data_IF_916581272130
#
_entry.id   IF_916581272130
#
_cell.length_a   1.000
_cell.length_b   1.000
_cell.length_c   1.000
_cell.angle_alpha   90.00
_cell.angle_beta   90.00
_cell.angle_gamma   90.00
#
_symmetry.space_group_name_H-M   'P 1'
#
loop_
_entity.id
_entity.type
_entity.pdbx_description
1 polymer ?
#
# COMPACT_ATOMS: atom_id res chain seq x y z
N UNK A 1 -20.64 10.91 15.61
CA UNK A 1 -19.95 9.82 16.82
C UNK A 1 -19.18 8.95 15.34
N UNK A 2 -17.82 9.35 15.04
CA UNK A 2 -17.19 8.77 14.33
C UNK A 2 -16.67 7.27 15.19
N UNK A 3 -17.09 6.40 14.09
CA UNK A 3 -16.99 4.62 14.39
C UNK A 3 -15.22 4.38 14.60
N UNK A 4 -14.94 5.48 14.15
CA UNK A 4 -13.39 5.09 13.73
C UNK A 4 -12.22 5.46 14.41
N UNK A 5 -12.43 6.01 15.72
CA UNK A 5 -11.43 6.15 16.74
C UNK A 5 -12.35 5.99 17.90
N UNK A 6 -11.91 5.07 19.46
CA UNK A 6 -12.47 5.17 20.29
C UNK A 6 -12.23 5.19 21.70
N UNK A 7 -11.83 6.79 21.97
CA UNK A 7 -11.35 7.19 22.91
C UNK A 7 -11.64 7.07 24.07
N UNK A 8 -10.33 6.20 24.62
CA UNK A 8 -10.27 5.58 26.72
C UNK A 8 -9.71 6.73 27.23
N UNK A 9 -10.47 7.33 28.47
CA UNK A 9 -10.31 7.99 29.55
C UNK A 9 -9.30 7.53 30.64
N UNK A 10 -7.78 8.12 30.12
CA UNK A 10 -6.88 7.28 31.27
C UNK A 10 -5.85 8.44 32.21
N UNK A 11 -4.91 7.99 33.16
CA UNK A 11 -3.84 9.04 33.31
C UNK A 11 -2.87 9.48 32.71
N UNK A 12 -2.20 10.29 32.66
CA UNK A 12 -1.43 11.07 32.23
C UNK A 12 -0.10 9.90 31.62
N UNK A 13 0.39 9.60 33.00
CA UNK A 13 1.25 8.68 32.83
C UNK A 13 1.19 7.01 32.09
N UNK A 14 -0.14 6.76 32.62
CA UNK A 14 -0.29 5.76 32.43
C UNK A 14 -0.44 5.52 30.63
N UNK A 15 -1.04 6.79 29.57
CA UNK A 15 -1.15 6.72 28.50
C UNK A 15 -0.20 7.12 27.82
N UNK A 16 1.11 8.34 28.39
CA UNK A 16 2.65 7.88 28.13
C UNK A 16 2.96 6.68 27.73
N UNK A 17 2.67 6.09 28.78
CA UNK A 17 3.37 4.64 28.62
C UNK A 17 2.73 3.64 27.88
N UNK A 18 1.61 3.68 27.87
CA UNK A 18 0.70 2.74 26.56
C UNK A 18 1.18 3.24 25.02
N UNK A 19 1.41 4.50 24.62
CA UNK A 19 1.69 4.99 23.89
C UNK A 19 3.65 4.76 23.19
N UNK A 20 4.08 4.85 24.17
CA UNK A 20 5.69 4.26 23.96
C UNK A 20 5.99 3.02 23.87
N UNK A 21 4.97 1.97 24.57
CA UNK A 21 4.82 0.59 24.23
C UNK A 21 4.15 0.45 23.02
N UNK A 22 3.69 0.98 22.42
CA UNK A 22 3.40 1.04 20.96
C UNK A 22 1.74 0.71 21.19
N UNK A 23 1.03 0.36 22.29
CA UNK A 23 -0.17 -0.31 22.40
C UNK A 23 -1.55 0.26 21.93
N UNK A 24 -1.23 1.86 21.98
CA UNK A 24 -2.13 2.77 21.39
C UNK A 24 -1.16 3.90 19.99
N UNK A 25 -2.34 4.09 19.32
CA UNK A 25 -2.11 4.96 17.88
C UNK A 25 -1.65 6.10 17.94
N UNK A 26 -2.46 6.71 19.40
CA UNK A 26 -2.49 8.76 19.59
C UNK A 26 -2.48 9.03 21.35
N UNK A 27 -2.18 9.76 21.47
CA UNK A 27 -2.56 10.56 22.78
C UNK A 27 -2.56 12.10 22.76
N UNK A 28 -4.41 11.90 22.97
CA UNK A 28 -4.41 13.38 23.36
C UNK A 28 -4.74 13.86 24.58
N UNK A 29 -3.27 15.32 24.77
CA UNK A 29 -3.22 15.63 26.11
C UNK A 29 -4.22 16.80 25.86
N UNK A 30 -5.41 17.07 27.10
CA UNK A 30 -6.13 18.32 27.28
C UNK A 30 -5.80 18.49 28.00
N UNK A 31 -5.50 19.90 28.45
CA UNK A 31 -4.87 20.91 29.51
C UNK A 31 -6.34 21.11 30.97
N UNK A 32 -6.31 20.99 32.20
CA UNK A 32 -7.01 20.82 32.87
C UNK A 32 -7.65 22.33 33.17
N UNK A 33 -6.85 23.27 32.74
CA UNK A 33 -7.80 24.69 32.15
C UNK A 33 -8.47 24.91 31.36
N UNK A 34 -8.57 23.61 30.12
CA UNK A 34 -9.39 23.94 28.85
C UNK A 34 -10.16 24.52 28.82
N UNK A 35 -11.08 24.29 29.68
CA UNK A 35 -12.99 25.00 29.49
C UNK A 35 -12.95 26.70 30.10
N UNK A 36 -11.70 26.73 31.14
CA UNK A 36 -11.42 27.89 31.40
C UNK A 36 -11.11 28.97 29.68
N UNK A 37 -9.94 28.60 29.30
CA UNK A 37 -9.66 29.26 28.28
C UNK A 37 -10.07 29.16 27.03
N UNK A 38 -11.32 28.02 26.67
CA UNK A 38 -12.22 28.41 25.75
C UNK A 38 -13.80 29.39 26.22
N UNK A 39 -13.84 29.25 27.26
CA UNK A 39 -14.92 30.15 28.08
C UNK A 39 -14.49 31.73 27.72
N UNK A 40 -13.03 32.18 27.98
CA UNK A 40 -12.40 33.54 28.35
C UNK A 40 -12.26 33.66 26.95
N UNK A 41 -12.52 33.32 26.10
CA UNK A 41 -12.51 33.97 24.80
C UNK A 41 -10.33 33.34 24.29
N UNK A 42 -9.49 32.39 24.95
CA UNK A 42 -8.33 32.27 25.45
C UNK A 42 -7.79 31.16 23.93
N UNK A 43 -6.74 30.82 23.49
CA UNK A 43 -6.34 30.38 22.74
C UNK A 43 -6.22 29.21 23.33
N UNK A 44 -6.88 28.00 23.80
CA UNK A 44 -6.91 26.50 24.33
C UNK A 44 -5.72 25.83 23.18
N UNK A 45 -4.10 25.02 23.69
CA UNK A 45 -3.55 24.75 22.80
C UNK A 45 -3.77 22.70 23.44
N UNK A 46 -4.07 22.09 22.20
CA UNK A 46 -4.28 20.39 22.34
C UNK A 46 -2.66 20.10 22.05
N UNK A 47 -2.13 19.06 22.51
CA UNK A 47 -0.96 18.17 22.37
C UNK A 47 -1.81 16.75 21.57
N UNK A 48 -1.67 16.52 20.73
CA UNK A 48 -1.70 15.32 19.82
C UNK A 48 -0.44 14.76 19.94
N UNK A 49 -0.04 13.75 20.33
CA UNK A 49 1.02 12.56 20.16
C UNK A 49 0.54 11.25 18.99
N UNK A 50 1.30 10.97 17.87
CA UNK A 50 0.55 10.22 17.06
C UNK A 50 2.16 9.64 16.24
N UNK A 51 2.00 8.24 16.19
CA UNK A 51 2.84 7.23 15.91
C UNK A 51 2.66 8.13 14.47
N UNK A 52 4.10 8.72 13.97
CA UNK A 52 4.45 8.69 12.65
C UNK A 52 4.50 7.58 11.71
N UNK A 53 4.14 7.88 10.35
CA UNK A 53 3.37 7.31 9.06
C UNK A 53 2.71 6.30 9.38
N UNK A 54 1.59 6.29 10.62
CA UNK A 54 0.53 5.06 9.88
C UNK A 54 -0.65 5.54 9.92
N UNK A 55 -1.35 4.77 9.27
CA UNK A 55 -2.87 5.37 8.98
C UNK A 55 -3.81 5.31 9.97
N UNK A 56 -3.17 4.67 11.29
CA UNK A 56 -4.34 5.24 12.44
C UNK A 56 -4.16 6.69 12.83
N UNK A 57 -2.79 6.67 12.71
CA UNK A 57 -2.26 8.20 13.56
C UNK A 57 -3.15 8.46 12.27
N UNK A 58 -3.04 9.08 11.16
CA UNK A 58 -3.98 9.97 10.46
C UNK A 58 -5.48 10.02 10.81
N UNK A 59 -5.72 8.60 10.71
CA UNK A 59 -7.51 8.76 11.24
C UNK A 59 -7.59 9.73 12.17
N UNK A 60 -6.87 9.20 13.53
CA UNK A 60 -7.31 10.20 15.16
C UNK A 60 -6.77 11.36 14.26
N UNK A 61 -5.86 12.11 13.83
CA UNK A 61 -5.61 13.52 13.37
C UNK A 61 -6.62 13.92 12.99
N UNK A 62 -7.37 13.44 11.92
CA UNK A 62 -8.53 14.05 11.15
C UNK A 62 -10.11 14.00 12.28
N UNK A 63 -9.83 12.83 13.28
CA UNK A 63 -10.84 12.62 14.01
C UNK A 63 -10.97 13.57 14.94
N UNK A 64 -9.51 14.15 15.37
CA UNK A 64 -9.38 14.76 16.50
C UNK A 64 -9.83 16.57 15.55
N UNK A 65 -9.15 16.89 14.72
CA UNK A 65 -9.82 18.18 13.64
C UNK A 65 -10.94 18.61 13.59
N UNK A 66 -11.61 17.35 13.39
CA UNK A 66 -13.22 17.43 13.27
C UNK A 66 -14.17 17.71 14.64
N UNK A 67 -13.34 17.05 15.52
CA UNK A 67 -13.86 17.47 17.44
C UNK A 67 -13.69 18.37 17.18
N UNK A 68 -12.39 18.94 17.41
CA UNK A 68 -11.89 20.75 17.76
C UNK A 68 -12.58 21.69 17.22
N UNK A 69 -12.57 21.45 15.38
CA UNK A 69 -13.50 22.11 14.69
C UNK A 69 -15.26 22.47 15.20
N UNK A 70 -15.62 21.48 15.56
CA UNK A 70 -17.35 21.16 16.06
C UNK A 70 -17.15 22.18 17.43
N UNK A 71 -16.43 21.99 18.54
CA UNK A 71 -16.09 22.89 19.87
C UNK A 71 -15.84 24.62 19.53
N UNK A 72 -15.32 24.33 18.62
CA UNK A 72 -14.90 25.96 18.00
C UNK A 72 -16.04 26.39 17.38
N UNK A 73 -16.84 25.78 16.54
CA UNK A 73 -17.84 26.30 16.05
C UNK A 73 -19.34 26.90 16.87
N UNK A 74 -18.93 25.48 18.22
CA UNK A 74 -20.00 25.83 19.37
C UNK A 74 -19.84 27.17 20.15
N UNK A 75 -18.33 27.12 20.13
CA UNK A 75 -17.79 28.55 20.99
C UNK A 75 -18.31 29.47 20.76
N UNK A 76 -17.76 29.50 19.20
CA UNK A 76 -18.25 31.39 18.06
C UNK A 76 -19.44 31.14 18.52
N UNK A 77 -20.41 30.45 18.31
CA UNK A 77 -21.59 30.75 18.31
C UNK A 77 -22.31 31.31 19.65
N UNK A 78 -21.77 30.99 20.78
CA UNK A 78 -22.38 31.35 22.09
C UNK A 78 -21.46 32.59 22.27
N UNK A 79 -20.24 32.59 21.75
CA UNK A 79 -19.63 34.29 21.80
C UNK A 79 -20.16 35.68 20.98
N UNK A 80 -21.13 35.31 19.87
CA UNK A 80 -21.17 35.79 18.77
C UNK A 80 -22.84 36.32 19.19
N UNK A 81 -23.45 35.61 20.15
CA UNK A 81 -25.22 35.29 20.99
C UNK A 81 -24.94 36.31 21.87
N UNK A 82 -24.04 36.31 22.72
CA UNK A 82 -23.57 37.13 24.19
C UNK A 82 -23.15 38.40 23.57
N UNK A 83 -22.38 38.55 22.24
CA UNK A 83 -22.33 39.63 22.03
C UNK A 83 -23.22 40.58 21.38
N UNK A 84 -24.19 40.14 21.01
CA UNK A 84 -25.21 40.11 20.27
C UNK A 84 -26.54 40.83 21.64
N UNK A 85 -26.23 40.05 22.47
CA UNK A 85 -27.17 40.27 23.73
C UNK A 85 -26.74 41.25 24.50
N UNK A 86 -25.64 41.80 24.40
CA UNK A 86 -24.94 43.11 25.34
C UNK A 86 -25.11 43.93 24.08
N UNK A 87 -25.50 43.88 23.08
CA UNK A 87 -25.38 44.98 22.13
C UNK A 87 -26.85 45.64 23.03
N UNK A 88 -28.44 44.94 23.15
CA UNK A 88 -29.40 45.26 22.95
C UNK A 88 -29.75 45.03 24.53
N UNK A 89 -28.88 44.76 25.47
CA UNK A 89 -29.38 44.55 26.79
C UNK A 89 -27.96 44.25 27.60
N UNK A 90 -27.13 45.58 27.73
CA UNK A 90 -26.27 45.19 28.72
C UNK A 90 -26.77 44.14 30.14
N UNK A 91 -25.60 43.43 30.31
CA UNK A 91 -25.66 42.33 31.38
C UNK A 91 -24.95 43.46 32.60
N UNK A 92 -25.48 43.28 33.72
CA UNK A 92 -24.98 44.33 34.95
C UNK A 92 -23.79 43.95 35.28
N UNK A 93 -23.39 42.56 35.24
CA UNK A 93 -22.54 41.94 36.13
C UNK A 93 -21.40 41.10 35.49
N UNK A 94 -20.35 40.31 35.46
CA UNK A 94 -19.72 39.07 34.46
C UNK A 94 -20.13 38.06 34.83
N UNK A 95 -20.87 37.27 35.93
CA UNK A 95 -20.91 36.59 36.34
C UNK A 95 -22.32 36.16 35.87
N UNK A 96 -23.30 37.35 35.24
CA UNK A 96 -24.88 37.38 34.24
C UNK A 96 -24.34 36.91 32.86
N UNK A 97 -23.21 37.75 32.51
CA UNK A 97 -22.41 37.40 30.84
C UNK A 97 -22.24 36.24 30.47
N UNK A 98 -21.33 35.62 32.38
CA UNK A 98 -21.22 34.29 31.76
C UNK A 98 -22.20 33.34 31.57
N UNK A 99 -23.34 33.43 32.59
CA UNK A 99 -24.24 32.64 32.70
C UNK A 99 -24.86 32.22 31.39
N UNK A 100 -25.35 33.63 30.79
CA UNK A 100 -25.93 33.80 29.45
C UNK A 100 -24.89 32.93 28.11
N UNK A 101 -23.60 33.02 28.05
CA UNK A 101 -23.04 32.43 27.53
C UNK A 101 -22.87 30.89 27.78
N UNK A 102 -23.07 30.17 29.12
CA UNK A 102 -22.79 28.81 29.18
C UNK A 102 -24.37 28.42 28.70
N UNK A 103 -25.59 29.33 28.93
CA UNK A 103 -26.89 28.79 28.31
C UNK A 103 -26.97 28.51 26.85
N UNK A 104 -26.27 29.74 25.91
CA UNK A 104 -26.45 29.77 24.86
C UNK A 104 -25.33 28.86 24.23
N UNK A 105 -24.11 28.32 24.72
CA UNK A 105 -23.19 27.40 24.38
C UNK A 105 -24.20 25.78 24.34
N UNK A 106 -24.37 25.71 25.82
CA UNK A 106 -25.61 24.58 25.86
C UNK A 106 -26.59 24.74 25.10
N UNK A 107 -27.65 25.64 24.64
CA UNK A 107 -28.61 25.66 22.99
C UNK A 107 -27.58 25.29 22.21
N UNK A 108 -27.03 26.19 21.82
CA UNK A 108 -26.33 25.38 20.63
C UNK A 108 -25.84 24.16 20.35
N UNK A 109 -25.56 23.70 21.22
CA UNK A 109 -25.09 22.02 21.41
C UNK A 109 -25.93 21.14 21.36
N UNK A 110 -27.49 21.45 21.79
CA UNK A 110 -28.34 20.69 21.76
C UNK A 110 -29.25 20.65 20.65
N UNK A 111 -28.92 22.20 20.00
CA UNK A 111 -29.62 22.28 18.61
C UNK A 111 -28.61 21.12 17.59
N UNK A 112 -27.89 21.22 17.31
CA UNK A 112 -26.32 20.65 16.74
C UNK A 112 -26.83 19.19 17.15
N UNK A 113 -27.34 18.52 18.30
CA UNK A 113 -27.33 17.37 18.37
C UNK A 113 -29.02 16.49 17.65
N UNK A 114 -29.77 17.77 18.00
CA UNK A 114 -31.18 17.62 17.38
C UNK A 114 -31.53 18.07 15.79
N UNK A 115 -30.34 18.71 15.21
CA UNK A 115 -30.35 18.73 14.13
C UNK A 115 -30.97 17.48 13.34
N UNK A 116 -31.46 17.20 12.09
CA UNK A 116 -31.33 16.01 11.08
C UNK A 116 -30.17 16.27 10.18
N UNK A 117 -29.66 15.20 10.07
CA UNK A 117 -27.96 15.37 9.17
C UNK A 117 -28.54 16.23 7.92
N UNK A 118 -28.52 17.28 7.77
CA UNK A 118 -28.81 17.82 6.61
C UNK A 118 -27.70 17.42 5.27
N UNK A 119 -26.67 17.32 5.42
CA UNK A 119 -25.97 16.98 4.89
C UNK A 119 -25.63 15.24 4.90
N UNK A 120 -25.98 14.61 4.81
CA UNK A 120 -25.55 13.02 4.17
C UNK A 120 -24.30 13.31 3.62
N UNK A 121 -23.22 12.86 4.19
CA UNK A 121 -21.84 12.36 2.98
C UNK A 121 -22.77 11.18 1.87
N UNK A 122 -23.37 10.99 0.87
CA UNK A 122 -23.47 9.88 0.23
C UNK A 122 -21.99 9.61 0.12
N UNK A 123 -21.45 8.86 0.51
CA UNK A 123 -19.78 8.56 0.16
C UNK A 123 -20.22 7.81 -1.50
N UNK A 124 -20.56 7.90 -2.52
CA UNK A 124 -20.71 7.05 -3.50
C UNK A 124 -19.90 5.61 -3.89
N UNK A 125 -20.34 4.47 -3.58
CA UNK A 125 -19.61 3.32 -3.60
C UNK A 125 -20.06 3.44 -5.37
N UNK A 126 -18.77 4.06 -5.78
CA UNK A 126 -18.74 3.23 -7.14
C UNK A 126 -18.27 1.85 -6.76
N UNK A 127 -19.16 1.33 -8.11
CA UNK A 127 -18.96 0.00 -8.11
C UNK A 127 -17.82 -0.77 -7.91
N UNK A 128 -16.76 -0.30 -7.66
CA UNK A 128 -15.76 -1.08 -7.31
C UNK A 128 -14.99 -0.69 -5.90
N UNK A 129 -15.70 -1.15 -4.69
CA UNK A 129 -14.81 -1.01 -3.60
C UNK A 129 -13.44 -1.80 -3.98
N UNK A 130 -12.25 -0.40 -4.58
CA UNK A 130 -10.66 -0.93 -4.65
C UNK A 130 -10.97 -1.70 -3.20
N UNK A 131 -11.02 -3.29 -2.16
CA UNK A 131 -10.66 -3.85 -1.33
C UNK A 131 -8.98 -3.81 -1.18
N UNK A 132 -8.62 -2.23 -0.94
CA UNK A 132 -7.07 -2.74 -0.59
C UNK A 132 -7.52 -3.24 0.83
N UNK A 133 -6.38 -4.09 0.90
CA UNK A 133 -5.78 -5.16 1.58
C UNK A 133 -4.27 -4.79 1.96
N UNK A 134 -3.38 -4.01 2.73
CA UNK A 134 -2.60 -4.02 2.58
C UNK A 134 -1.59 -5.38 3.07
N UNK A 135 -2.29 -6.37 3.54
CA UNK A 135 -1.44 -7.35 4.24
C UNK A 135 -1.17 -8.37 3.02
N UNK A 136 -2.07 -8.21 1.97
CA UNK A 136 -2.33 -8.89 0.60
C UNK A 136 -1.26 -7.95 -0.51
N UNK A 137 -1.52 -6.30 -0.27
CA UNK A 137 -0.46 -6.22 -1.08
C UNK A 137 0.75 -6.24 -0.87
N UNK A 138 1.01 -6.14 0.66
CA UNK A 138 2.56 -6.04 0.85
C UNK A 138 3.28 -7.78 0.25
N UNK A 139 2.26 -8.88 1.01
CA UNK A 139 2.62 -10.03 0.49
C UNK A 139 3.20 -10.52 -0.93
N UNK A 140 1.97 -9.87 -1.65
CA UNK A 140 2.08 -10.10 -3.08
C UNK A 140 3.70 -9.48 -3.94
N UNK A 141 3.50 -7.61 -3.18
CA UNK A 141 4.71 -7.27 -3.58
C UNK A 141 5.91 -8.04 -3.40
N UNK A 142 6.10 -8.42 -2.27
CA UNK A 142 7.40 -8.96 -1.30
C UNK A 142 7.93 -10.08 -3.01
N UNK A 143 6.29 -11.27 -2.62
CA UNK A 143 6.85 -12.29 -3.74
C UNK A 143 6.94 -11.78 -4.94
N UNK A 144 6.73 -11.07 -5.70
CA UNK A 144 7.36 -10.36 -7.01
C UNK A 144 8.41 -10.12 -6.93
N UNK A 145 8.34 -9.17 -6.16
CA UNK A 145 9.76 -8.82 -6.19
C UNK A 145 11.10 -9.70 -5.57
N UNK A 146 10.81 -10.21 -4.71
CA UNK A 146 12.12 -11.52 -4.38
C UNK A 146 12.51 -12.19 -5.56
N UNK A 147 11.56 -12.87 -6.05
CA UNK A 147 11.69 -13.88 -7.44
C UNK A 147 11.97 -12.85 -8.65
N UNK A 148 11.63 -11.97 -9.01
CA UNK A 148 11.79 -10.59 -10.20
C UNK A 148 13.03 -10.81 -10.16
N UNK A 149 13.57 -10.04 -8.81
CA UNK A 149 15.25 -9.35 -9.06
C UNK A 149 16.32 -10.44 -8.99
N UNK A 150 16.15 -12.00 -8.27
CA UNK A 150 17.01 -12.92 -8.49
C UNK A 150 16.81 -13.46 -9.57
N UNK A 151 16.12 -14.08 -10.35
CA UNK A 151 15.58 -14.54 -11.45
C UNK A 151 16.07 -13.48 -13.16
N UNK A 152 16.24 -12.26 -12.98
CA UNK A 152 16.76 -11.27 -13.62
C UNK A 152 18.31 -11.23 -13.31
N UNK A 153 18.53 -11.68 -12.29
CA UNK A 153 20.21 -11.56 -11.82
C UNK A 153 20.96 -13.21 -12.30
N UNK A 154 20.23 -14.07 -12.99
CA UNK A 154 20.26 -14.72 -13.49
C UNK A 154 21.03 -14.61 -14.86
N UNK A 155 21.11 -13.40 -15.22
CA UNK A 155 21.32 -13.07 -16.37
C UNK A 155 23.21 -12.63 -16.28
N UNK A 156 23.31 -12.88 -15.07
CA UNK A 156 25.28 -13.35 -14.80
C UNK A 156 25.41 -14.67 -14.91
N UNK A 157 25.06 -15.38 -15.21
CA UNK A 157 25.19 -16.70 -15.73
C UNK A 157 25.84 -16.82 -16.13
N UNK A 158 25.03 -16.00 -18.11
CA UNK A 158 25.09 -15.98 -19.22
C UNK A 158 27.02 -15.65 -19.77
N UNK A 159 27.04 -14.15 -18.56
CA UNK A 159 28.04 -13.65 -18.82
C UNK A 159 29.57 -14.60 -17.87
N UNK A 160 29.26 -15.17 -16.93
CA UNK A 160 29.95 -16.56 -16.43
C UNK A 160 30.60 -17.30 -17.30
N UNK A 161 29.47 -17.98 -17.82
CA UNK A 161 29.47 -18.80 -18.94
C UNK A 161 30.70 -18.96 -20.25
N UNK A 162 29.99 -17.43 -20.70
CA UNK A 162 30.60 -16.56 -21.71
C UNK A 162 32.29 -16.71 -21.56
N UNK A 163 32.59 -15.86 -20.06
CA UNK A 163 34.16 -15.95 -19.64
C UNK A 163 34.67 -16.97 -19.82
N UNK A 164 34.31 -18.64 -18.87
CA UNK A 164 34.50 -19.19 -18.97
C UNK A 164 34.95 -20.27 -20.02
N UNK A 165 34.26 -19.42 -21.23
CA UNK A 165 34.33 -20.52 -22.63
C UNK A 165 33.32 -21.25 -22.71
N UNK A 166 32.77 -21.73 -21.40
CA UNK A 166 31.43 -23.02 -21.61
C UNK A 166 30.61 -22.84 -22.65
N UNK A 167 30.21 -21.67 -23.07
CA UNK A 167 29.14 -21.67 -23.98
C UNK A 167 29.50 -21.79 -25.58
N UNK A 168 30.90 -22.11 -25.86
CA UNK A 168 31.94 -22.27 -26.85
C UNK A 168 31.91 -23.60 -26.86
N UNK A 169 31.68 -24.51 -25.82
CA UNK A 169 31.48 -25.77 -25.88
C UNK A 169 30.41 -26.12 -26.33
N UNK A 170 29.55 -25.78 -26.06
CA UNK A 170 27.77 -26.01 -26.78
C UNK A 170 28.17 -26.25 -28.29
N UNK A 171 28.74 -25.33 -28.71
CA UNK A 171 28.74 -24.54 -29.80
C UNK A 171 28.95 -26.29 -30.43
N UNK A 172 30.10 -27.10 -30.09
CA UNK A 172 29.98 -28.62 -30.86
C UNK A 172 29.30 -29.79 -30.70
N UNK A 173 27.87 -29.45 -29.43
CA UNK A 173 27.20 -29.93 -29.63
C UNK A 173 25.56 -29.80 -31.03
N UNK A 174 25.10 -30.94 -31.20
CA UNK A 174 23.93 -30.50 -32.13
C UNK A 174 22.81 -29.62 -31.07
N UNK A 175 23.23 -29.15 -30.21
CA UNK A 175 22.09 -27.84 -29.33
C UNK A 175 21.68 -27.03 -30.05
N UNK A 176 20.53 -26.58 -30.16
CA UNK A 176 20.00 -24.95 -30.81
C UNK A 176 20.17 -24.05 -29.68
N UNK A 177 19.72 -23.07 -30.18
CA UNK A 177 20.22 -21.88 -29.09
C UNK A 177 18.66 -21.90 -28.16
N UNK A 178 17.93 -22.08 -28.61
CA UNK A 178 16.10 -22.59 -28.65
C UNK A 178 16.01 -23.19 -27.10
N UNK A 179 16.60 -24.43 -27.38
CA UNK A 179 16.61 -25.51 -26.58
C UNK A 179 17.54 -25.21 -25.28
N UNK A 180 18.95 -24.90 -25.47
CA UNK A 180 19.43 -24.25 -24.26
C UNK A 180 19.01 -23.14 -23.55
N UNK A 181 18.41 -21.77 -23.91
CA UNK A 181 17.86 -20.80 -23.72
C UNK A 181 16.55 -21.50 -22.81
N UNK A 182 15.41 -22.22 -23.79
CA UNK A 182 14.05 -22.86 -22.75
C UNK A 182 15.13 -24.15 -21.87
N UNK A 183 15.75 -24.79 -21.79
CA UNK A 183 16.38 -25.98 -20.72
C UNK A 183 16.52 -25.00 -19.58
N UNK A 184 17.60 -23.40 -19.29
CA UNK A 184 17.73 -22.98 -18.84
C UNK A 184 16.38 -22.24 -18.12
N UNK A 185 15.60 -21.55 -18.42
CA UNK A 185 14.71 -20.60 -18.03
C UNK A 185 13.55 -22.42 -17.32
N UNK A 186 13.07 -23.13 -17.89
CA UNK A 186 12.81 -23.82 -17.17
C UNK A 186 13.19 -24.53 -15.60
N UNK A 187 14.67 -24.77 -15.68
CA UNK A 187 15.10 -24.71 -14.37
C UNK A 187 15.29 -23.39 -13.12
N UNK A 188 15.63 -22.33 -14.00
CA UNK A 188 15.04 -21.22 -13.22
C UNK A 188 13.43 -21.25 -12.60
N UNK A 189 12.45 -21.21 -13.29
CA UNK A 189 11.29 -21.42 -13.30
C UNK A 189 11.07 -22.42 -11.75
N UNK A 190 11.35 -23.61 -12.00
CA UNK A 190 11.27 -24.69 -10.96
C UNK A 190 12.05 -23.59 -9.48
N UNK A 191 13.16 -23.68 -9.99
CA UNK A 191 13.72 -22.29 -8.69
C UNK A 191 12.35 -21.47 -8.40
N UNK A 192 12.45 -20.62 -9.01
CA UNK A 192 11.27 -19.88 -8.77
C UNK A 192 9.70 -20.08 -7.73
N UNK A 193 9.38 -21.37 -8.78
CA UNK A 193 8.05 -21.82 -7.93
C UNK A 193 8.54 -22.76 -6.41
N UNK A 194 9.60 -22.83 -6.42
CA UNK A 194 9.53 -23.17 -5.10
C UNK A 194 9.98 -21.90 -4.12
N UNK A 195 10.08 -21.28 -4.42
CA UNK A 195 10.75 -20.06 -3.83
C UNK A 195 9.55 -19.09 -3.62
N UNK A 196 8.34 -18.99 -4.48
CA UNK A 196 7.17 -18.47 -4.30
C UNK A 196 6.33 -19.27 -3.48
N UNK A 197 6.35 -20.63 -3.15
CA UNK A 197 5.29 -21.17 -2.46
C UNK A 197 5.98 -21.57 -1.24
N UNK A 198 6.92 -21.12 -1.04
CA UNK A 198 7.62 -20.63 0.36
C UNK A 198 7.27 -19.34 1.19
N UNK A 199 7.13 -18.36 0.50
CA UNK A 199 6.69 -17.23 0.53
C UNK A 199 4.88 -16.69 0.79
N UNK A 200 4.24 -17.82 -0.11
CA UNK A 200 2.44 -18.46 -0.29
C UNK A 200 2.35 -18.64 1.28
N UNK A 201 3.12 -20.03 1.84
CA UNK A 201 3.08 -20.52 2.73
C UNK A 201 3.32 -19.84 4.15
N UNK A 202 4.26 -19.03 3.66
CA UNK A 202 4.88 -18.08 4.94
C UNK A 202 3.89 -17.45 5.24
N UNK A 203 2.98 -16.07 4.45
CA UNK A 203 2.15 -15.40 4.20
C UNK A 203 1.15 -15.55 4.58
N UNK A 204 0.59 -17.57 4.61
CA UNK A 204 -0.21 -17.82 4.54
C UNK A 204 -0.46 -18.36 6.66
N UNK A 205 0.62 -18.40 7.10
CA UNK A 205 1.00 -19.28 7.95
C UNK A 205 0.89 -17.64 9.42
N UNK A 206 1.82 -16.35 8.47
CA UNK A 206 2.25 -15.46 9.63
C UNK A 206 1.33 -14.24 9.78
N UNK A 207 1.04 -13.94 8.07
CA UNK A 207 0.16 -12.71 7.57
C UNK A 207 -1.24 -13.47 7.96
N UNK A 208 -1.82 -14.36 8.00
CA UNK A 208 -3.23 -15.16 7.73
C UNK A 208 -3.84 -14.96 6.21
N UNK A 209 -3.00 -14.99 5.31
CA UNK A 209 -3.71 -14.54 4.35
C UNK A 209 -4.55 -16.01 3.62
N UNK A 210 -5.50 -15.88 2.75
CA UNK A 210 -6.09 -16.60 2.40
C UNK A 210 -6.15 -16.73 0.85
N UNK A 211 -4.56 -17.59 0.59
CA UNK A 211 -4.32 -17.71 -1.11
C UNK A 211 -5.26 -19.29 -1.49
N UNK A 212 -6.11 -19.71 -0.47
CA UNK A 212 -6.33 -20.94 -0.67
C UNK A 212 -8.10 -21.24 -1.57
N UNK A 213 -8.56 -20.12 -1.72
CA UNK A 213 -9.81 -19.82 -2.59
C UNK A 213 -9.67 -20.68 -4.04
N UNK A 214 -8.38 -20.15 -4.61
CA UNK A 214 -8.47 -20.73 -6.04
C UNK A 214 -6.90 -21.46 -5.97
N UNK A 215 -6.51 -22.39 -5.55
CA UNK A 215 -4.94 -23.34 -5.90
C UNK A 215 -4.88 -23.24 -7.10
N UNK A 216 -5.65 -23.22 -8.39
CA UNK A 216 -5.54 -23.33 -9.53
C UNK A 216 -4.89 -21.89 -9.76
N UNK A 217 -5.64 -21.19 -9.61
CA UNK A 217 -5.54 -19.89 -10.04
C UNK A 217 -4.50 -19.47 -9.76
N UNK A 218 -3.91 -19.28 -8.31
CA UNK A 218 -2.62 -19.34 -7.60
C UNK A 218 -1.52 -20.08 -8.21
N UNK A 219 -1.40 -21.14 -8.82
CA UNK A 219 -0.56 -21.97 -9.69
C UNK A 219 -0.24 -21.06 -11.01
N UNK A 220 -1.50 -20.86 -11.74
CA UNK A 220 -1.45 -20.11 -12.98
C UNK A 220 -0.49 -18.84 -12.98
N UNK A 221 -0.73 -18.02 -11.83
CA UNK A 221 -0.40 -16.93 -11.45
C UNK A 221 1.02 -17.02 -11.56
N UNK A 222 1.48 -17.94 -10.28
CA UNK A 222 2.77 -17.94 -10.26
C UNK A 222 3.94 -18.82 -11.68
N UNK A 223 3.21 -19.58 -12.20
CA UNK A 223 4.01 -20.22 -13.22
C UNK A 223 4.02 -19.42 -14.39
N UNK A 224 3.24 -18.40 -14.89
CA UNK A 224 3.06 -17.32 -15.55
C UNK A 224 4.03 -16.34 -15.43
N UNK A 225 4.00 -15.67 -14.18
CA UNK A 225 4.77 -14.26 -13.12
C UNK A 225 6.51 -15.39 -13.80
N UNK A 226 6.54 -16.45 -13.16
CA UNK A 226 7.83 -17.19 -13.02
C UNK A 226 8.71 -16.87 -14.21
N UNK A 227 7.63 -17.61 -15.50
CA UNK A 227 7.64 -17.48 -17.27
C UNK A 227 8.56 -16.55 -17.50
N UNK A 228 7.62 -15.41 -17.03
CA UNK A 228 7.90 -14.17 -17.59
C UNK A 228 9.38 -13.49 -16.78
N UNK A 229 9.83 -13.48 -15.66
CA UNK A 229 10.49 -12.94 -14.51
C UNK A 229 11.93 -13.61 -15.68
N UNK A 230 12.20 -15.36 -15.90
CA UNK A 230 12.98 -16.04 -16.04
C UNK A 230 13.38 -15.69 -17.95
N UNK A 231 12.30 -15.33 -18.11
CA UNK A 231 12.52 -15.20 -20.03
C UNK A 231 13.10 -13.74 -19.96
N UNK A 232 12.92 -12.66 -19.21
CA UNK A 232 13.81 -11.35 -19.07
C UNK A 232 14.87 -11.59 -18.71
N UNK A 233 15.23 -12.11 -17.33
CA UNK A 233 16.05 -12.16 -17.35
C UNK A 233 17.27 -12.87 -18.33
N UNK A 234 16.86 -13.80 -19.07
CA UNK A 234 17.51 -14.94 -20.12
C UNK A 234 17.92 -13.82 -21.24
N UNK A 235 16.75 -13.04 -21.31
CA UNK A 235 17.13 -11.87 -22.65
C UNK A 235 17.81 -10.88 -21.96
N UNK A 236 18.17 -10.55 -21.08
CA UNK A 236 19.25 -9.54 -20.41
C UNK A 236 20.47 -10.01 -20.35
N UNK A 237 20.81 -11.20 -20.07
CA UNK A 237 21.56 -12.24 -20.20
C UNK A 237 21.98 -12.22 -21.65
N UNK A 238 21.46 -12.33 -23.14
CA UNK A 238 21.97 -11.75 -23.96
C UNK A 238 22.90 -10.47 -24.43
N UNK A 239 22.23 -9.56 -23.45
CA UNK A 239 23.24 -8.13 -23.55
C UNK A 239 24.16 -7.79 -22.88
N UNK A 240 24.15 -8.44 -21.45
CA UNK A 240 25.51 -8.14 -20.27
C UNK A 240 26.49 -9.05 -20.93
N UNK A 241 27.84 -8.23 -20.07
CA UNK A 241 28.92 -8.57 -20.65
C UNK A 241 29.80 -9.25 -19.83
N UNK A 242 29.74 -8.59 -17.93
CA UNK A 242 30.11 -8.93 -17.15
C UNK A 242 29.13 -9.36 -16.30
N UNK A 243 29.57 -10.22 -15.44
CA UNK A 243 28.62 -10.64 -13.98
C UNK A 243 28.33 -9.83 -13.09
N UNK A 244 29.32 -8.62 -13.07
CA UNK A 244 29.38 -6.93 -12.00
C UNK A 244 27.66 -6.37 -13.23
N UNK A 245 28.14 -6.13 -14.11
CA UNK A 245 27.08 -5.33 -14.92
C UNK A 245 25.74 -6.22 -14.96
N UNK A 246 25.64 -7.41 -14.82
CA UNK A 246 24.24 -8.22 -15.16
C UNK A 246 23.90 -8.21 -13.45
N UNK A 247 24.71 -8.15 -12.39
CA UNK A 247 23.96 -7.64 -11.16
C UNK A 247 23.58 -6.55 -11.03
N UNK A 248 24.26 -5.38 -11.43
CA UNK A 248 23.91 -4.33 -10.89
C UNK A 248 22.55 -3.84 -11.76
N UNK A 249 22.32 -4.17 -13.31
CA UNK A 249 21.35 -3.84 -14.40
C UNK A 249 20.04 -4.62 -13.45
N UNK A 250 20.03 -6.07 -12.90
CA UNK A 250 19.04 -6.68 -12.22
C UNK A 250 18.82 -6.09 -11.34
N UNK A 251 19.62 -5.84 -10.05
CA UNK A 251 19.03 -4.77 -9.11
C UNK A 251 18.29 -4.03 -9.57
N UNK A 252 18.76 -3.21 -10.33
CA UNK A 252 18.27 -1.61 -10.86
C UNK A 252 16.62 -1.82 -11.54
N UNK A 253 16.83 -2.78 -12.68
CA UNK A 253 15.34 -2.83 -13.19
C UNK A 253 14.51 -3.69 -12.77
N UNK A 254 14.91 -4.64 -11.75
CA UNK A 254 14.01 -5.22 -10.75
C UNK A 254 13.53 -4.58 -9.83
N UNK A 255 13.83 -3.71 -9.33
CA UNK A 255 13.86 -2.47 -8.40
C UNK A 255 12.58 -1.69 -9.01
N UNK A 256 12.97 -1.01 -10.36
CA UNK A 256 12.06 -0.09 -10.61
C UNK A 256 11.05 -1.16 -11.46
N UNK A 257 10.58 -2.20 -12.04
CA UNK A 257 10.05 -2.73 -12.46
C UNK A 257 9.09 -3.14 -11.46
N UNK A 258 9.43 -3.37 -10.09
CA UNK A 258 8.60 -3.58 -8.74
C UNK A 258 8.25 -2.25 -7.96
N UNK A 259 8.83 -1.37 -8.01
CA UNK A 259 8.61 0.16 -7.49
C UNK A 259 7.20 0.30 -8.62
N UNK A 260 7.23 0.45 -10.00
CA UNK A 260 6.64 1.01 -10.81
C UNK A 260 5.09 -0.11 -11.17
N UNK A 261 5.37 -1.60 -10.77
CA UNK A 261 4.66 -1.91 -10.89
C UNK A 261 3.39 -2.43 -9.69
N UNK A 262 3.42 -1.41 -8.84
CA UNK A 262 2.95 -1.45 -7.64
C UNK A 262 2.75 -2.39 -6.68
N UNK A 263 4.08 -3.16 -6.29
CA UNK A 263 4.42 -4.48 -5.61
C UNK A 263 4.68 -3.33 -4.02
N UNK A 264 5.54 -2.05 -4.10
CA UNK A 264 5.69 -1.68 -2.76
C UNK A 264 4.84 -0.40 -2.57
N UNK A 265 3.86 0.08 -3.39
CA UNK A 265 3.09 1.01 -2.99
C UNK A 265 1.81 0.64 -3.81
N UNK A 266 0.56 0.63 -3.51
CA UNK A 266 -0.76 0.31 -4.18
C UNK A 266 -0.64 1.48 -5.73
N UNK A 267 -0.79 0.88 -6.57
CA UNK A 267 -0.80 1.57 -7.41
C UNK A 267 -2.07 2.58 -7.49
N UNK A 268 -3.00 2.86 -6.94
CA UNK A 268 -4.19 3.58 -6.63
C UNK A 268 -3.45 4.90 -6.78
N UNK A 269 -2.75 4.60 -5.52
CA UNK A 269 -1.89 5.80 -5.17
C UNK A 269 -1.21 6.87 -6.22
N UNK A 270 -0.65 6.54 -7.37
CA UNK A 270 0.27 7.03 -8.51
C UNK A 270 -0.80 7.62 -9.33
N UNK A 271 -0.57 9.02 -9.78
CA UNK A 271 -1.09 9.69 -10.74
C UNK A 271 -1.85 8.78 -12.06
N UNK A 272 -2.82 9.04 -12.91
CA UNK A 272 -3.22 8.20 -13.51
C UNK A 272 -2.64 8.13 -14.82
N UNK A 273 -1.81 8.87 -15.49
CA UNK A 273 -0.29 8.47 -16.13
C UNK A 273 0.38 7.77 -15.80
N UNK A 274 0.86 7.89 -14.91
CA UNK A 274 1.44 6.42 -13.64
C UNK A 274 0.96 5.38 -13.86
N UNK A 275 -0.21 5.12 -13.96
CA UNK A 275 -1.07 3.68 -13.87
C UNK A 275 -1.24 3.12 -14.92
N UNK A 276 -1.41 4.45 -15.91
CA UNK A 276 -1.46 3.56 -17.48
C UNK A 276 -0.23 3.24 -17.55
N UNK A 277 1.20 4.19 -17.74
CA UNK A 277 2.46 3.45 -18.30
C UNK A 277 2.60 1.69 -17.57
N UNK A 278 2.17 1.76 -15.99
CA UNK A 278 2.62 0.58 -15.45
C UNK A 278 2.38 -0.77 -16.20
N UNK A 279 0.90 -0.32 -16.86
CA UNK A 279 0.56 -1.47 -17.62
C UNK A 279 1.38 -2.09 -18.66
N UNK A 280 2.40 -1.36 -18.97
CA UNK A 280 3.13 -1.43 -19.93
C UNK A 280 4.09 -2.61 -19.57
N UNK A 281 4.22 -2.85 -18.14
CA UNK A 281 5.37 -3.89 -17.02
C UNK A 281 4.54 -4.55 -16.77
N UNK A 282 5.10 -5.72 -17.05
CA UNK A 282 5.20 -7.39 -16.72
C UNK A 282 4.72 -7.74 -14.72
N UNK A 283 5.27 -6.43 -14.11
CA UNK A 283 5.29 -6.77 -12.71
C UNK A 283 3.81 -5.87 -12.24
N UNK A 284 2.76 -4.93 -12.99
CA UNK A 284 1.97 -5.18 -12.79
C UNK A 284 0.68 -5.87 -12.68
N UNK A 285 0.87 -7.15 -13.95
CA UNK A 285 0.16 -7.93 -14.48
C UNK A 285 0.24 -9.33 -13.45
N UNK A 286 1.78 -9.45 -12.80
CA UNK A 286 1.60 -10.31 -12.20
C UNK A 286 0.91 -10.01 -10.25
N UNK A 287 1.00 -8.58 -10.17
CA UNK A 287 0.83 -7.80 -8.73
C UNK A 287 -0.94 -7.66 -9.02
N UNK A 288 -1.46 -7.73 -10.02
CA UNK A 288 -2.82 -7.72 -10.04
C UNK A 288 -3.69 -9.33 -10.38
N UNK A 289 -2.62 -10.26 -10.69
CA UNK A 289 -3.04 -11.38 -10.61
C UNK A 289 -3.14 -12.15 -9.27
N UNK A 290 -1.99 -11.62 -8.44
CA UNK A 290 -1.90 -11.86 -7.13
C UNK A 290 -3.18 -11.85 -6.19
N UNK A 291 -3.65 -9.98 -6.34
CA UNK A 291 -4.39 -9.75 -5.74
C UNK A 291 -5.72 -9.86 -6.14
N UNK A 292 -6.23 -10.74 -7.24
CA UNK A 292 -6.93 -10.96 -7.80
C UNK A 292 -7.64 -12.11 -7.20
N UNK A 293 -6.72 -12.84 -6.50
CA UNK A 293 -6.65 -14.84 -5.77
C UNK A 293 -6.60 -14.00 -4.49
N UNK A 294 -5.97 -12.90 -3.66
CA UNK A 294 -5.54 -12.61 -2.20
C UNK A 294 -7.02 -12.26 -1.96
N UNK A 295 -7.20 -10.99 -2.78
CA UNK A 295 -8.33 -9.86 -1.93
C UNK A 295 -9.47 -10.50 -2.99
N UNK A 296 -9.74 -10.36 -3.91
CA UNK A 296 -11.27 -10.39 -4.74
C UNK A 296 -11.74 -11.79 -5.17
N UNK A 297 -10.48 -12.76 -4.78
CA UNK A 297 -11.71 -14.47 -4.93
C UNK A 297 -11.51 -14.97 -5.93
N UNK A 298 -10.94 -14.27 -6.93
CA UNK A 298 -11.10 -14.68 -8.26
C UNK A 298 -10.51 -16.25 -8.55
N UNK A 299 -11.21 -16.72 -9.10
CA UNK A 299 -10.85 -18.25 -9.86
C UNK A 299 -10.04 -18.34 -10.90
N UNK A 300 -9.63 -19.73 -11.16
CA UNK A 300 -8.98 -19.90 -12.86
C UNK A 300 -8.76 -18.77 -14.13
N UNK A 301 -10.28 -18.75 -14.13
CA UNK A 301 -10.98 -18.02 -14.98
C UNK A 301 -10.81 -16.14 -15.11
N UNK A 302 -10.95 -15.65 -13.70
CA UNK A 302 -10.55 -14.45 -13.58
C UNK A 302 -9.38 -14.06 -13.84
N UNK A 303 -8.00 -15.17 -13.55
CA UNK A 303 -6.73 -14.38 -13.69
C UNK A 303 -6.19 -14.66 -15.23
N UNK A 304 -7.06 -14.99 -16.30
CA UNK A 304 -6.51 -15.61 -17.48
C UNK A 304 -6.41 -14.41 -18.34
N UNK A 305 -7.05 -13.13 -17.93
CA UNK A 305 -5.80 -12.05 -18.37
C UNK A 305 -4.55 -11.90 -18.15
N UNK A 306 -4.41 -11.86 -17.02
CA UNK A 306 -3.25 -11.71 -16.06
C UNK A 306 -2.00 -12.48 -16.58
N UNK A 307 -2.34 -13.53 -16.93
CA UNK A 307 -1.52 -14.80 -17.29
C UNK A 307 -1.52 -14.15 -18.46
N UNK A 308 -2.67 -14.50 -19.62
CA UNK A 308 -1.88 -14.17 -21.10
C UNK A 308 -1.02 -13.21 -21.27
N UNK A 309 -1.53 -11.96 -21.08
CA UNK A 309 -0.64 -10.88 -20.52
C UNK A 309 0.76 -11.30 -20.73
N UNK A 310 1.15 -12.05 -19.30
CA UNK A 310 2.11 -12.08 -18.97
C UNK A 310 2.88 -13.71 -19.51
N UNK A 311 2.71 -14.31 -20.01
CA UNK A 311 2.93 -15.03 -21.11
C UNK A 311 3.45 -14.69 -22.29
N UNK A 312 2.25 -13.46 -22.70
CA UNK A 312 2.98 -12.78 -23.76
C UNK A 312 4.30 -12.23 -24.00
N UNK A 313 4.26 -11.37 -22.76
CA UNK A 313 5.60 -10.91 -22.24
C UNK A 313 6.61 -12.04 -22.23
N UNK A 314 6.98 -13.03 -22.07
CA UNK A 314 7.35 -14.43 -21.76
C UNK A 314 8.15 -14.76 -23.20
N UNK A 315 6.65 -14.78 -24.13
CA UNK A 315 7.14 -14.82 -25.79
C UNK A 315 7.82 -13.55 -26.14
N UNK A 316 7.49 -12.22 -25.80
CA UNK A 316 8.89 -12.07 -26.77
C UNK A 316 9.84 -12.00 -25.87
N UNK A 317 10.00 -11.87 -24.64
CA UNK A 317 11.63 -11.89 -24.15
C UNK A 317 12.39 -12.83 -24.56
N UNK A 318 11.41 -14.22 -24.92
CA UNK A 318 12.56 -15.22 -24.89
C UNK A 318 12.82 -15.07 -26.73
N UNK A 319 12.15 -14.18 -27.05
CA UNK A 319 11.97 -14.61 -28.69
C UNK A 319 12.98 -13.32 -29.03
N UNK A 320 13.10 -12.33 -28.39
CA UNK A 320 14.37 -11.24 -27.86
C UNK A 320 15.38 -12.43 -28.08
N UNK A 321 15.75 -12.73 -26.71
CA UNK A 321 16.51 -13.69 -26.09
C UNK A 321 17.08 -14.54 -27.31
N UNK A 322 16.50 -15.13 -28.39
CA UNK A 322 16.91 -16.21 -29.12
C UNK A 322 17.82 -15.53 -29.92
N UNK A 323 16.85 -14.33 -30.63
CA UNK A 323 17.51 -13.58 -31.59
C UNK A 323 18.98 -13.08 -31.52
N UNK A 324 19.24 -12.40 -29.86
CA UNK A 324 20.29 -12.07 -29.60
C UNK A 324 21.10 -12.57 -29.21
N UNK A 325 20.85 -14.08 -28.48
CA UNK A 325 21.78 -14.84 -28.19
C UNK A 325 23.35 -14.89 -29.34
N UNK A 326 24.17 -14.75 -28.52
CA UNK A 326 25.54 -15.15 -29.43
C UNK A 326 26.25 -15.91 -28.85
N UNK A 327 27.14 -17.04 -29.13
CA UNK A 327 27.67 -17.94 -28.57
C UNK A 327 29.37 -17.03 -28.36
N UNK A 328 29.62 -15.88 -28.52
CA UNK A 328 30.68 -15.41 -28.81
C UNK A 328 31.37 -14.45 -27.31
#
# INVERSE_FOLDING_TARGET
KSNAVKPVLVDYDMAISEFEQLKVSAVLIIPAEFNDMTLNAGKASLELRKQPNTLNGLAVEQAVQLAVSRVTSLAEVARVSTEYAAKYQPFATEAERQAFYEQAFMQARTSLAEEPERLTTVVGSTEDPIHYDPKANSTAGQIITWVFIPLIGLSAMFAYERDKGTLRRLFVTPTSKATYLGATILGQVLIALVQMTLLVVFGSLVMKLNWGQSPAGLAMVMVASALCAASLGTMLGTFVRSESQANGLSIMIGMLLAMMGGCWYPIELFPVGIRNAAQALPTYWAMQGFLDIAVRGQGPVGVAQECTVLLGFALVFFTIGILNFKYD
#
